data_IF_612471109363
#
_entry.id   IF_612471109363
#
_cell.length_a   1.000
_cell.length_b   1.000
_cell.length_c   1.000
_cell.angle_alpha   90.00
_cell.angle_beta   90.00
_cell.angle_gamma   90.00
#
_symmetry.space_group_name_H-M   'P 1'
#
loop_
_entity.id
_entity.type
_entity.pdbx_description
1 polymer ?
#
# COMPACT_ATOMS: atom_id res chain seq x y z
N UNK A 1 15.10 -8.98 -4.11
CA UNK A 1 13.80 -8.78 -4.89
C UNK A 1 13.32 -7.10 -4.37
N UNK A 2 12.44 -6.56 -5.43
CA UNK A 2 12.64 -4.78 -6.03
C UNK A 2 10.92 -5.09 -5.44
N UNK A 3 10.47 -3.86 -4.87
CA UNK A 3 8.97 -3.49 -5.27
C UNK A 3 8.55 -2.24 -4.72
N UNK A 4 7.69 -1.40 -5.39
CA UNK A 4 7.04 0.02 -5.56
C UNK A 4 6.05 -0.04 -5.90
N UNK A 5 5.16 0.93 -5.11
CA UNK A 5 3.74 1.54 -5.58
C UNK A 5 4.22 2.75 -5.91
N UNK A 6 3.43 3.12 -6.98
CA UNK A 6 3.10 4.59 -7.50
C UNK A 6 2.25 5.48 -6.74
N UNK A 7 3.10 6.43 -6.25
CA UNK A 7 2.26 7.26 -5.53
C UNK A 7 1.07 8.19 -6.37
N UNK A 8 -0.27 8.75 -5.87
CA UNK A 8 -1.12 9.73 -6.42
C UNK A 8 -0.02 10.81 -6.42
N UNK A 9 -0.76 11.18 -8.20
CA UNK A 9 -0.25 12.69 -8.12
C UNK A 9 -1.02 13.80 -8.12
N UNK A 10 -0.33 15.03 -7.55
CA UNK A 10 -1.19 16.03 -7.47
C UNK A 10 -0.03 17.00 -8.33
N UNK A 11 -0.92 17.76 -8.99
CA UNK A 11 -0.58 18.01 -10.87
C UNK A 11 0.46 18.86 -10.85
N UNK A 12 1.42 19.19 -9.77
CA UNK A 12 2.86 19.23 -9.51
C UNK A 12 3.31 19.41 -8.97
N UNK A 13 3.31 18.19 -8.64
CA UNK A 13 4.58 17.41 -7.21
C UNK A 13 4.90 16.38 -8.40
N UNK A 14 6.52 15.71 -8.15
CA UNK A 14 7.62 15.44 -8.27
C UNK A 14 7.14 14.00 -8.09
N UNK A 15 7.01 12.92 -8.90
CA UNK A 15 6.65 11.24 -8.96
C UNK A 15 7.13 10.91 -7.76
N UNK A 16 6.74 10.36 -6.46
CA UNK A 16 7.51 10.25 -5.13
C UNK A 16 7.21 8.39 -5.40
N UNK A 17 8.26 7.86 -5.62
CA UNK A 17 7.85 5.79 -5.82
C UNK A 17 8.86 6.09 -4.66
N UNK A 18 7.54 4.91 -3.52
CA UNK A 18 8.33 4.08 -2.89
C UNK A 18 9.06 3.28 -3.25
N UNK A 19 10.24 3.10 -2.89
CA UNK A 19 10.87 1.97 -3.53
C UNK A 19 11.57 0.82 -2.55
N UNK A 20 11.66 0.17 -2.09
CA UNK A 20 12.11 -1.64 -1.21
C UNK A 20 12.67 -2.38 -2.00
N UNK A 21 13.88 -2.71 -1.11
CA UNK A 21 14.49 -4.58 -1.69
C UNK A 21 14.52 -5.05 -0.37
N UNK A 22 14.57 -6.52 -0.86
CA UNK A 22 14.89 -7.66 0.28
C UNK A 22 15.89 -8.48 -0.77
N UNK A 23 16.80 -8.62 -0.09
CA UNK A 23 18.07 -9.89 -0.26
C UNK A 23 17.22 -11.30 0.21
N UNK A 24 17.39 -12.50 -0.26
CA UNK A 24 17.18 -13.62 0.58
C UNK A 24 18.34 -14.79 -0.24
N UNK A 25 18.72 -15.53 0.69
CA UNK A 25 19.56 -16.24 0.47
C UNK A 25 19.42 -17.37 -1.25
N UNK A 26 20.47 -17.76 -1.69
CA UNK A 26 20.20 -18.64 -2.98
C UNK A 26 19.12 -19.43 -3.16
N UNK A 27 18.91 -19.87 -1.83
CA UNK A 27 18.07 -21.76 -1.86
C UNK A 27 17.49 -21.16 -1.34
N UNK A 28 16.41 -19.64 -1.72
CA UNK A 28 14.84 -19.81 -0.85
C UNK A 28 14.18 -19.49 -2.39
N UNK A 29 13.26 -19.90 -1.69
CA UNK A 29 11.97 -19.63 -2.99
C UNK A 29 10.46 -18.99 -2.63
N UNK A 30 10.77 -18.15 -1.08
CA UNK A 30 9.76 -17.75 -0.82
C UNK A 30 9.89 -16.28 0.08
N UNK A 31 9.69 -15.30 0.22
CA UNK A 31 10.26 -14.35 0.81
C UNK A 31 8.46 -13.42 1.44
N UNK A 32 8.40 -13.03 2.75
CA UNK A 32 7.27 -11.97 3.73
C UNK A 32 7.65 -10.91 2.71
N UNK A 33 6.55 -10.12 2.36
CA UNK A 33 6.98 -8.68 2.28
C UNK A 33 6.20 -7.81 3.76
N UNK A 34 6.58 -7.16 4.29
CA UNK A 34 6.26 -6.49 5.61
C UNK A 34 5.69 -5.19 5.69
N UNK A 35 5.00 -4.24 6.15
CA UNK A 35 4.93 -2.91 6.15
C UNK A 35 4.16 -2.39 4.71
N UNK A 36 4.17 -3.69 3.98
CA UNK A 36 2.79 -2.56 2.38
C UNK A 36 1.79 -2.05 3.11
N UNK A 37 1.19 -0.99 2.80
CA UNK A 37 -0.04 -0.18 2.14
C UNK A 37 -1.17 -0.93 2.31
N UNK A 38 -2.00 -1.00 2.73
CA UNK A 38 -3.33 -1.60 2.85
C UNK A 38 -3.99 -1.40 1.18
N UNK A 39 -4.89 -2.22 0.45
CA UNK A 39 -5.68 -1.38 -0.57
C UNK A 39 -4.68 -1.01 -1.32
N UNK A 40 -3.47 -0.95 -1.57
CA UNK A 40 -2.45 -0.72 -2.80
C UNK A 40 -1.95 -1.78 -3.31
N UNK A 41 -1.78 -1.28 -4.63
CA UNK A 41 -1.08 -1.74 -5.98
C UNK A 41 0.11 -1.42 -6.07
N UNK A 42 1.43 -2.93 -5.89
CA UNK A 42 2.83 -2.94 -6.05
C UNK A 42 2.82 -3.51 -7.13
N UNK A 43 4.13 -2.70 -8.08
CA UNK A 43 4.97 -3.64 -8.84
C UNK A 43 6.36 -4.38 -8.03
N UNK A 44 6.47 -5.57 -8.41
CA UNK A 44 7.37 -6.53 -7.85
C UNK A 44 8.63 -6.84 -9.01
N UNK A 45 9.65 -7.44 -8.63
CA UNK A 45 10.61 -7.50 -9.27
C UNK A 45 11.88 -8.12 -9.19
N UNK A 46 11.62 -9.07 -9.22
CA UNK A 46 12.87 -10.98 -8.72
C UNK A 46 13.74 -10.56 -9.77
N UNK A 47 15.06 -10.81 -9.13
CA UNK A 47 16.51 -11.48 -9.63
C UNK A 47 17.32 -11.88 -8.86
N UNK A 48 17.69 -12.84 -9.79
CA UNK A 48 19.09 -13.61 -9.50
C UNK A 48 20.19 -12.63 -9.36
N UNK A 49 21.49 -12.48 -8.28
CA UNK A 49 22.51 -12.11 -8.86
C UNK A 49 23.64 -12.99 -8.03
N UNK A 50 24.70 -12.98 -8.78
CA UNK A 50 25.88 -13.31 -8.20
C UNK A 50 27.46 -12.24 -8.74
N UNK A 51 28.67 -13.21 -8.08
CA UNK A 51 29.69 -11.91 -8.28
C UNK A 51 30.04 -11.04 -9.34
N UNK A 52 29.25 -11.50 -10.92
CA UNK A 52 29.47 -10.77 -12.01
C UNK A 52 28.63 -10.07 -12.19
N UNK A 53 27.25 -9.82 -11.57
CA UNK A 53 26.31 -8.99 -11.74
C UNK A 53 25.12 -9.70 -11.11
N UNK A 54 23.57 -9.07 -11.79
CA UNK A 54 22.26 -9.67 -11.93
C UNK A 54 22.35 -10.24 -13.51
N UNK A 55 21.08 -11.43 -12.91
CA UNK A 55 20.49 -11.80 -14.12
C UNK A 55 19.51 -11.15 -14.41
N UNK A 56 18.68 -11.52 -15.66
CA UNK A 56 17.50 -11.46 -15.71
C UNK A 56 16.41 -10.68 -14.33
N UNK A 57 15.65 -9.75 -14.82
CA UNK A 57 14.58 -9.86 -14.08
C UNK A 57 12.95 -10.89 -14.33
N UNK A 58 12.40 -10.91 -13.68
CA UNK A 58 10.77 -11.47 -13.62
C UNK A 58 10.24 -10.59 -12.97
N UNK A 59 9.22 -9.84 -13.55
CA UNK A 59 8.40 -8.78 -13.02
C UNK A 59 6.87 -8.92 -12.82
N UNK A 60 5.94 -9.02 -12.09
CA UNK A 60 4.77 -9.05 -11.65
C UNK A 60 4.05 -7.68 -10.61
N UNK A 61 3.13 -7.74 -10.93
CA UNK A 61 1.79 -6.65 -10.03
C UNK A 61 1.01 -7.28 -8.95
N UNK A 62 0.83 -7.36 -7.91
CA UNK A 62 -0.04 -7.67 -6.97
C UNK A 62 -0.62 -6.54 -6.33
N UNK A 63 -2.10 -6.76 -5.46
CA UNK A 63 -2.69 -5.85 -4.77
C UNK A 63 -2.67 -6.33 -3.32
N UNK A 64 -2.18 -5.68 -2.14
CA UNK A 64 -2.73 -5.61 -0.80
C UNK A 64 -4.16 -6.17 -0.71
N UNK A 65 -4.52 -6.58 0.17
CA UNK A 65 -5.54 -6.80 1.01
C UNK A 65 -6.48 -5.30 1.37
N UNK A 66 -7.36 -5.05 1.86
CA UNK A 66 -7.64 -4.40 2.39
C UNK A 66 -7.57 -4.39 3.99
N UNK A 67 -7.35 -2.67 4.39
CA UNK A 67 -7.42 -2.77 5.88
C UNK A 67 -8.14 -2.58 6.66
N UNK A 68 -7.88 -2.30 8.06
CA UNK A 68 -9.39 -1.93 8.89
C UNK A 68 -9.57 -0.69 8.59
N UNK A 69 -10.83 -0.13 8.00
CA UNK A 69 -11.74 0.96 7.70
C UNK A 69 -10.80 2.00 8.44
N UNK A 70 -10.66 3.65 8.29
CA UNK A 70 -10.95 4.71 9.42
C UNK A 70 -11.45 4.69 9.80
N UNK A 71 -11.85 5.84 10.39
CA UNK A 71 -12.95 6.63 11.69
C UNK A 71 -13.78 7.26 10.26
N UNK A 72 -14.91 7.33 10.43
CA UNK A 72 -16.31 8.05 9.78
C UNK A 72 -15.91 9.59 9.97
N UNK A 73 -15.73 10.28 8.97
CA UNK A 73 -15.52 11.60 8.74
C UNK A 73 -16.69 12.30 9.14
N UNK A 74 -16.30 14.05 9.39
CA UNK A 74 -17.29 14.92 9.74
C UNK A 74 -18.16 14.43 10.39
N UNK A 75 -18.06 13.89 11.43
CA UNK A 75 -19.41 13.22 12.45
C UNK A 75 -20.21 14.62 13.33
N UNK A 76 -21.14 15.00 12.58
CA UNK A 76 -22.71 16.05 13.15
C UNK A 76 -23.31 15.39 13.53
N UNK A 77 -23.64 16.09 15.39
CA UNK A 77 -24.89 15.79 15.79
C UNK A 77 -25.93 16.56 16.19
N UNK A 78 -27.18 16.17 15.52
CA UNK A 78 -28.35 17.03 16.14
C UNK A 78 -29.15 16.78 16.83
N UNK A 79 -29.76 17.35 18.16
CA UNK A 79 -30.79 16.81 18.99
C UNK A 79 -32.18 17.14 18.80
N UNK A 80 -32.28 16.17 18.35
CA UNK A 80 -34.23 16.41 17.57
C UNK A 80 -34.98 16.32 18.65
N UNK A 81 -35.11 16.17 19.94
CA UNK A 81 -35.54 15.60 21.56
C UNK A 81 -35.15 15.40 22.51
N UNK A 82 -35.08 16.00 23.83
CA UNK A 82 -34.99 14.73 24.67
C UNK A 82 -34.44 13.71 24.72
N UNK A 83 -35.29 12.85 23.99
CA UNK A 83 -34.78 11.53 24.02
C UNK A 83 -34.55 10.85 22.16
N UNK A 84 -34.07 11.69 21.36
CA UNK A 84 -33.59 11.58 19.84
C UNK A 84 -32.39 12.53 19.88
N UNK A 85 -31.75 11.63 18.66
CA UNK A 85 -30.58 12.38 18.49
C UNK A 85 -30.45 12.28 16.56
N UNK A 86 -30.17 12.84 15.98
CA UNK A 86 -29.98 12.69 14.65
C UNK A 86 -28.23 12.53 14.52
N UNK A 87 -27.66 11.44 13.82
CA UNK A 87 -26.46 11.29 13.36
C UNK A 87 -25.94 11.39 11.77
N UNK A 88 -25.18 12.24 11.26
CA UNK A 88 -24.63 12.50 9.67
C UNK A 88 -23.39 12.08 10.13
N UNK A 89 -22.58 11.55 9.13
CA UNK A 89 -21.16 11.10 9.06
C UNK A 89 -20.92 10.81 7.49
N UNK A 90 -19.50 11.48 7.39
CA UNK A 90 -18.93 10.94 5.84
C UNK A 90 -17.88 9.28 5.83
N UNK A 91 -17.81 8.98 4.79
CA UNK A 91 -16.81 7.93 5.00
C UNK A 91 -15.74 7.73 5.09
N UNK A 92 -15.09 6.74 5.90
CA UNK A 92 -13.71 6.83 5.97
C UNK A 92 -12.58 7.27 4.89
N UNK A 93 -11.47 8.03 5.03
CA UNK A 93 -10.58 8.24 3.97
C UNK A 93 -9.76 7.19 3.39
#
# INVERSE_FOLDING_TARGET
>A
VTYWREGSQRKHSKRHIHKDHVVVPANTTSVILSGLRPYSSYHLEVQAFNGRGSGPASEFTFSTPEGVPGHPEALHLECQSNTSLLLRWQPPL
#
